data_IF_350681731995
#
_entry.id   IF_350681731995
#
_cell.length_a   1.000
_cell.length_b   1.000
_cell.length_c   1.000
_cell.angle_alpha   90.00
_cell.angle_beta   90.00
_cell.angle_gamma   90.00
#
_symmetry.space_group_name_H-M   'P 1'
#
loop_
_entity.id
_entity.type
_entity.pdbx_description
1 polymer ?
#
# COMPACT_ATOMS: atom_id res chain seq x y z
N UNK A 1 -21.99 19.27 28.03
CA UNK A 1 -21.17 19.54 28.50
C UNK A 1 -19.71 19.86 27.52
N UNK A 2 -19.09 20.79 27.10
CA UNK A 2 -18.08 21.35 26.23
C UNK A 2 -17.07 20.02 25.49
N UNK A 3 -17.46 19.58 24.36
CA UNK A 3 -16.17 19.69 23.79
C UNK A 3 -15.42 21.52 23.27
N UNK A 4 -14.44 21.54 24.44
CA UNK A 4 -13.71 22.82 23.93
C UNK A 4 -12.93 22.62 22.45
N UNK A 5 -13.81 23.01 21.47
CA UNK A 5 -12.71 23.85 20.27
C UNK A 5 -11.29 23.16 20.15
N UNK A 6 -10.84 23.03 18.73
CA UNK A 6 -9.51 22.86 18.71
C UNK A 6 -10.03 23.26 17.53
N UNK A 7 -10.91 23.81 16.36
CA UNK A 7 -10.93 24.44 14.93
C UNK A 7 -10.15 25.94 15.43
N UNK A 8 -9.79 26.08 14.01
CA UNK A 8 -9.10 27.47 13.96
C UNK A 8 -7.86 27.91 14.56
N UNK A 9 -6.58 26.95 14.20
CA UNK A 9 -5.47 27.55 14.64
C UNK A 9 -4.92 28.84 12.98
N UNK A 10 -5.63 29.67 12.42
CA UNK A 10 -4.97 30.30 11.58
C UNK A 10 -4.10 30.73 11.65
N UNK A 11 -3.72 30.70 10.15
CA UNK A 11 -1.59 30.96 9.48
C UNK A 11 -1.49 32.02 10.58
N UNK A 12 -0.80 31.66 11.38
CA UNK A 12 -0.42 32.99 12.55
C UNK A 12 1.13 33.05 11.92
N UNK A 13 1.65 34.17 11.20
CA UNK A 13 2.61 34.11 10.64
C UNK A 13 4.07 34.58 11.87
N UNK A 14 3.66 34.90 12.97
CA UNK A 14 4.45 34.78 13.98
C UNK A 14 5.04 33.51 14.56
N UNK A 15 6.88 33.76 14.54
CA UNK A 15 7.67 32.32 15.11
C UNK A 15 7.06 32.22 16.46
N UNK A 16 6.73 31.10 16.48
CA UNK A 16 6.70 30.06 17.75
C UNK A 16 7.70 30.57 19.07
N UNK A 17 7.50 31.12 19.55
CA UNK A 17 8.16 31.30 20.93
C UNK A 17 8.74 30.22 21.81
N UNK A 18 10.47 30.57 22.01
CA UNK A 18 10.95 29.72 22.53
C UNK A 18 10.65 28.49 23.92
N UNK A 19 9.39 29.29 24.38
CA UNK A 19 8.84 28.58 25.76
C UNK A 19 7.77 27.43 24.79
N UNK A 20 6.77 27.53 23.43
CA UNK A 20 6.23 26.82 22.97
C UNK A 20 6.94 26.13 22.40
N UNK A 21 8.38 26.28 21.83
CA UNK A 21 8.96 24.71 20.98
C UNK A 21 9.65 24.44 21.95
N UNK A 22 9.55 24.24 23.10
CA UNK A 22 9.83 23.66 24.43
C UNK A 22 8.49 22.28 25.16
N UNK A 23 7.97 23.50 24.87
CA UNK A 23 6.48 22.09 25.29
C UNK A 23 6.15 21.48 24.61
N UNK A 24 6.41 22.12 22.90
CA UNK A 24 5.97 21.03 21.56
C UNK A 24 7.06 20.23 21.88
N UNK A 25 8.32 19.97 22.00
CA UNK A 25 9.27 18.87 22.21
C UNK A 25 8.86 18.12 23.62
N UNK A 26 8.51 18.63 24.49
CA UNK A 26 8.37 18.03 25.81
C UNK A 26 7.17 17.48 25.85
N UNK A 27 6.18 17.30 25.22
CA UNK A 27 4.29 17.26 24.72
C UNK A 27 4.90 15.58 23.67
N UNK A 28 5.93 15.64 22.83
CA UNK A 28 6.23 15.08 22.23
C UNK A 28 5.95 15.26 20.57
N UNK A 29 5.48 16.14 20.55
CA UNK A 29 5.14 16.49 18.76
C UNK A 29 5.78 16.68 18.42
N UNK A 30 6.41 15.72 17.57
CA UNK A 30 7.25 15.70 16.34
C UNK A 30 6.21 16.07 15.24
N UNK A 31 6.13 16.89 14.01
CA UNK A 31 5.68 17.35 13.31
C UNK A 31 5.65 15.78 12.32
N UNK A 32 4.60 15.23 12.54
CA UNK A 32 4.15 14.17 11.30
C UNK A 32 3.93 15.04 10.26
N UNK A 33 5.24 15.31 9.13
CA UNK A 33 4.74 15.75 7.70
C UNK A 33 3.69 14.97 6.83
N UNK A 34 2.82 14.63 6.56
CA UNK A 34 1.88 14.00 5.89
C UNK A 34 2.66 14.10 4.81
N UNK A 35 3.40 15.04 4.06
CA UNK A 35 4.33 14.94 2.71
C UNK A 35 5.13 13.78 2.92
N UNK A 36 5.80 13.16 3.63
CA UNK A 36 6.83 12.47 4.30
C UNK A 36 6.40 10.62 4.10
N UNK A 37 4.75 10.69 4.34
CA UNK A 37 4.18 9.24 3.83
C UNK A 37 4.33 9.11 3.02
N UNK A 38 3.65 10.45 2.03
CA UNK A 38 3.31 10.14 0.85
C UNK A 38 4.84 10.01 -0.07
N UNK A 39 5.91 10.18 0.40
CA UNK A 39 6.98 10.28 -0.17
C UNK A 39 7.75 8.62 0.01
N UNK A 40 7.29 8.23 1.09
CA UNK A 40 7.69 6.91 1.31
C UNK A 40 6.91 6.02 1.30
N UNK A 41 5.27 5.98 0.75
CA UNK A 41 4.54 5.34 -0.18
C UNK A 41 5.25 5.29 -1.37
N UNK A 42 5.45 6.43 -1.99
CA UNK A 42 6.29 6.17 -3.62
C UNK A 42 7.37 5.79 -3.66
N UNK A 43 8.17 5.76 -2.86
CA UNK A 43 9.71 5.51 -2.81
C UNK A 43 9.87 4.01 -2.10
N UNK A 44 8.90 3.62 -1.75
CA UNK A 44 8.63 2.06 -1.66
C UNK A 44 7.95 1.32 -2.48
N UNK A 45 6.80 2.20 -3.33
CA UNK A 45 6.20 1.31 -4.53
C UNK A 45 7.36 1.56 -5.51
N UNK A 46 7.98 2.22 -6.49
CA UNK A 46 9.00 2.54 -6.62
C UNK A 46 10.12 1.62 -6.66
N UNK A 47 10.42 0.95 -5.50
CA UNK A 47 11.78 0.26 -4.89
C UNK A 47 11.17 -0.82 -5.31
N UNK A 48 10.04 -1.22 -4.25
CA UNK A 48 9.06 -2.17 -4.43
C UNK A 48 9.14 -3.21 -6.22
N UNK A 49 8.71 -2.52 -6.74
CA UNK A 49 8.49 -2.58 -8.32
C UNK A 49 9.98 -2.89 -9.10
N UNK A 50 11.11 -2.58 -8.49
CA UNK A 50 11.83 -2.55 -9.47
C UNK A 50 12.68 -3.76 -8.83
N UNK A 51 12.57 -4.21 -7.35
CA UNK A 51 12.69 -5.79 -7.03
C UNK A 51 12.11 -6.56 -7.26
N UNK A 52 10.76 -6.47 -7.13
CA UNK A 52 9.80 -7.79 -7.17
C UNK A 52 8.90 -7.33 -8.22
N UNK A 53 9.13 -6.70 -9.43
CA UNK A 53 8.49 -6.24 -10.52
C UNK A 53 8.83 -7.35 -11.97
N UNK A 54 9.91 -8.27 -11.54
CA UNK A 54 10.05 -9.73 -12.72
C UNK A 54 9.39 -10.87 -12.40
N UNK A 55 9.20 -10.99 -10.82
CA UNK A 55 8.13 -11.92 -10.24
C UNK A 55 6.87 -11.61 -10.42
N UNK A 56 6.30 -10.16 -10.38
CA UNK A 56 5.39 -9.94 -10.65
C UNK A 56 4.83 -9.93 -12.47
N UNK A 57 5.13 -9.63 -13.03
CA UNK A 57 5.26 -10.29 -14.58
C UNK A 57 5.31 -11.71 -14.86
N UNK A 58 6.39 -12.55 -14.71
CA UNK A 58 6.07 -13.73 -14.27
C UNK A 58 4.87 -14.47 -13.97
N UNK A 59 3.86 -14.08 -13.05
CA UNK A 59 2.96 -14.74 -12.30
C UNK A 59 2.36 -13.94 -13.56
N UNK A 60 1.84 -12.74 -14.27
CA UNK A 60 0.74 -12.27 -14.51
C UNK A 60 1.08 -13.00 -15.81
N UNK A 61 2.18 -13.70 -16.47
CA UNK A 61 2.22 -14.10 -18.08
C UNK A 61 2.29 -15.81 -17.46
N UNK A 62 1.66 -16.15 -16.00
CA UNK A 62 1.32 -17.36 -16.03
C UNK A 62 0.02 -17.32 -15.89
N UNK A 63 -0.50 -16.80 -15.15
CA UNK A 63 -1.61 -16.35 -15.50
C UNK A 63 -2.54 -16.15 -16.52
N UNK A 64 -1.64 -15.56 -17.27
CA UNK A 64 -2.43 -15.51 -19.02
C UNK A 64 -2.18 -16.77 -19.60
N UNK A 65 -1.23 -17.60 -19.59
CA UNK A 65 -1.15 -18.71 -20.07
C UNK A 65 -2.33 -20.00 -19.81
N UNK A 66 -2.04 -19.58 -18.19
CA UNK A 66 -3.43 -20.53 -18.04
C UNK A 66 -4.30 -20.13 -18.11
N UNK A 67 -5.59 -19.31 -17.86
CA UNK A 67 -6.44 -19.10 -18.59
C UNK A 67 -6.73 -18.42 -20.35
N UNK A 68 -5.67 -18.40 -20.49
CA UNK A 68 -5.68 -18.75 -22.76
C UNK A 68 -5.67 -19.78 -23.32
N UNK A 69 -5.01 -20.79 -22.45
CA UNK A 69 -4.76 -22.20 -23.01
C UNK A 69 -5.60 -22.97 -22.47
N UNK A 70 -7.17 -22.45 -22.53
CA UNK A 70 -8.38 -23.99 -22.25
C UNK A 70 -8.44 -24.81 -23.24
N UNK A 71 -7.83 -26.36 -22.63
CA UNK A 71 -8.39 -27.66 -23.18
C UNK A 71 -10.54 -27.13 -22.98
N UNK A 72 -10.71 -27.75 -24.56
CA UNK A 72 -12.33 -28.24 -24.69
C UNK A 72 -12.80 -29.06 -22.95
N UNK A 73 -11.99 -29.85 -22.53
CA UNK A 73 -12.19 -30.61 -21.68
C UNK A 73 -12.66 -29.85 -20.35
N UNK A 74 -11.32 -29.04 -20.01
CA UNK A 74 -12.06 -28.12 -18.73
C UNK A 74 -12.85 -27.05 -19.18
N UNK A 75 -12.89 -26.68 -20.51
CA UNK A 75 -14.16 -25.62 -20.63
C UNK A 75 -15.01 -26.27 -20.20
N UNK A 76 -15.57 -27.89 -20.72
CA UNK A 76 -16.91 -28.22 -20.46
C UNK A 76 -17.24 -28.92 -19.07
N UNK A 77 -16.38 -28.85 -18.03
CA UNK A 77 -16.47 -29.09 -16.95
C UNK A 77 -16.35 -27.76 -15.62
N UNK A 78 -17.76 -27.28 -15.41
CA UNK A 78 -17.58 -26.80 -14.30
C UNK A 78 -16.71 -26.88 -13.29
N UNK A 79 -16.84 -28.39 -12.54
CA UNK A 79 -15.40 -28.26 -11.60
C UNK A 79 -14.14 -28.04 -11.67
N UNK A 80 -13.95 -28.23 -12.90
CA UNK A 80 -12.20 -28.06 -14.11
C UNK A 80 -12.32 -26.32 -13.78
N UNK A 81 -13.26 -25.73 -14.30
CA UNK A 81 -13.13 -24.32 -14.22
C UNK A 81 -13.17 -23.54 -13.01
N UNK A 82 -14.09 -24.05 -11.89
CA UNK A 82 -13.59 -23.51 -10.77
C UNK A 82 -12.36 -24.03 -9.88
N UNK A 83 -11.75 -24.96 -10.26
CA UNK A 83 -9.96 -25.42 -10.12
C UNK A 83 -9.26 -24.51 -11.04
N UNK A 84 -9.29 -24.03 -11.86
CA UNK A 84 -8.55 -23.07 -12.73
C UNK A 84 -8.61 -21.30 -12.00
N UNK A 85 -10.24 -21.27 -11.70
CA UNK A 85 -10.23 -19.94 -10.77
C UNK A 85 -9.65 -19.78 -9.93
N UNK A 86 -9.44 -20.70 -8.70
CA UNK A 86 -9.06 -20.84 -7.37
C UNK A 86 -7.36 -20.96 -7.89
N UNK A 87 -6.91 -21.17 -8.61
CA UNK A 87 -5.16 -21.41 -8.85
C UNK A 87 -5.05 -20.11 -9.53
N UNK A 88 -6.06 -20.04 -10.16
CA UNK A 88 -5.55 -18.00 -10.87
C UNK A 88 -5.61 -17.32 -9.79
N UNK A 89 -6.43 -17.34 -8.73
CA UNK A 89 -6.68 -16.37 -7.43
C UNK A 89 -5.63 -16.36 -6.65
N UNK A 90 -5.09 -17.66 -6.52
CA UNK A 90 -4.14 -18.13 -5.44
C UNK A 90 -2.60 -17.44 -6.33
N UNK A 91 -2.38 -17.68 -7.75
CA UNK A 91 -0.82 -17.31 -8.12
C UNK A 91 -1.38 -15.60 -8.27
N UNK A 92 -2.40 -15.15 -8.62
CA UNK A 92 -2.71 -13.86 -8.62
C UNK A 92 -2.14 -12.97 -6.94
N UNK A 93 -3.21 -13.39 -6.03
CA UNK A 93 -2.13 -13.17 -4.77
C UNK A 93 -0.57 -13.71 -4.44
N UNK A 94 -0.28 -14.36 -4.58
CA UNK A 94 1.24 -14.80 -4.92
C UNK A 94 1.82 -13.47 -5.63
N UNK A 95 1.36 -13.53 -6.42
CA UNK A 95 2.32 -12.08 -7.42
C UNK A 95 2.61 -10.84 -6.38
N UNK A 96 0.98 -10.86 -6.23
CA UNK A 96 0.77 -9.50 -5.39
C UNK A 96 1.33 -8.98 -3.91
N UNK A 97 1.25 -10.19 -2.95
CA UNK A 97 1.35 -10.40 -1.81
C UNK A 97 2.74 -9.29 -1.45
N UNK A 98 3.81 -9.43 -2.25
CA UNK A 98 5.35 -8.70 -1.62
C UNK A 98 5.37 -6.95 -1.85
N UNK A 99 4.93 -7.03 -2.82
CA UNK A 99 4.41 -5.52 -3.22
C UNK A 99 3.24 -4.80 -2.07
N UNK A 100 2.06 -5.48 -2.00
CA UNK A 100 1.20 -5.49 -0.85
C UNK A 100 1.85 -5.06 0.71
N UNK A 101 2.81 -5.95 0.69
CA UNK A 101 3.11 -5.89 2.16
C UNK A 101 4.13 -4.98 2.28
N UNK A 102 5.09 -4.16 1.17
CA UNK A 102 6.03 -3.73 1.10
C UNK A 102 5.11 -1.90 1.31
N UNK A 103 4.01 -1.79 0.47
CA UNK A 103 3.22 -0.50 0.73
C UNK A 103 2.08 -0.39 1.96
N UNK A 104 2.14 -1.26 2.37
CA UNK A 104 1.49 -1.47 3.67
C UNK A 104 2.55 -0.79 5.32
N UNK A 105 3.54 -1.43 5.27
CA UNK A 105 4.74 -1.14 5.58
C UNK A 105 5.08 0.33 5.65
N UNK A 106 5.12 0.80 4.62
CA UNK A 106 5.28 2.19 4.14
C UNK A 106 4.29 3.28 4.35
N UNK A 107 3.10 2.78 4.47
CA UNK A 107 1.95 3.53 4.89
C UNK A 107 1.81 3.60 6.02
N UNK A 108 2.13 3.03 7.18
CA UNK A 108 2.13 2.78 8.70
C UNK A 108 3.42 3.71 9.31
N UNK A 109 4.41 3.65 8.74
CA UNK A 109 5.66 4.52 8.86
C UNK A 109 5.14 6.39 9.18
#
# INVERSE_FOLDING_TARGET
>A
MARAESESGQDKTEEPTEKRRREAREKGQLPRSRELNTLAILMAGAGGLLIYGADLAGALLRLMRSNFELSRETAMNTESMLQLLGASAYLAAQGLWPILLMLLVAAIL
#
